data_IF_088732570333
#
_entry.id   IF_088732570333
#
_cell.length_a   1.000
_cell.length_b   1.000
_cell.length_c   1.000
_cell.angle_alpha   90.00
_cell.angle_beta   90.00
_cell.angle_gamma   90.00
#
_symmetry.space_group_name_H-M   'P 1'
#
loop_
_entity.id
_entity.type
_entity.pdbx_description
1 polymer ?
#
# COMPACT_ATOMS: atom_id res chain seq x y z
N UNK A 1 -18.50 47.16 -7.23
CA UNK A 1 -18.71 45.63 -8.10
C UNK A 1 -17.78 45.12 -8.71
N UNK A 2 -17.38 43.70 -7.56
CA UNK A 2 -15.85 43.20 -8.12
C UNK A 2 -15.96 42.34 -9.41
N UNK A 3 -15.13 41.71 -10.51
CA UNK A 3 -15.60 40.92 -11.31
C UNK A 3 -15.58 39.56 -10.35
N UNK A 4 -16.77 38.88 -11.26
CA UNK A 4 -16.64 37.64 -10.80
C UNK A 4 -15.85 36.80 -12.02
N UNK A 5 -14.69 36.51 -12.16
CA UNK A 5 -14.09 35.45 -13.12
C UNK A 5 -13.18 34.97 -11.34
N UNK A 6 -13.51 33.70 -11.10
CA UNK A 6 -13.20 32.82 -10.37
C UNK A 6 -11.44 32.56 -11.26
N UNK A 7 -10.67 32.81 -10.24
CA UNK A 7 -9.21 32.60 -11.10
C UNK A 7 -9.68 30.77 -11.79
N UNK A 8 -9.27 30.05 -12.67
CA UNK A 8 -9.40 29.13 -13.21
C UNK A 8 -7.73 28.63 -12.45
N UNK A 9 -7.90 27.98 -11.47
CA UNK A 9 -7.47 27.01 -10.94
C UNK A 9 -6.60 26.07 -11.81
N UNK A 10 -5.04 26.72 -12.56
CA UNK A 10 -4.56 25.51 -13.22
C UNK A 10 -4.41 24.81 -11.84
N UNK A 11 -4.86 23.47 -12.24
CA UNK A 11 -4.77 22.44 -11.33
C UNK A 11 -3.09 21.73 -12.30
N UNK A 12 -2.15 22.51 -11.54
CA UNK A 12 -0.55 22.10 -11.92
C UNK A 12 -0.62 20.94 -12.46
N UNK A 13 0.25 20.50 -12.94
CA UNK A 13 0.42 19.34 -13.33
C UNK A 13 0.82 18.30 -12.26
N UNK A 14 1.53 18.77 -11.11
CA UNK A 14 1.69 18.25 -10.42
C UNK A 14 0.75 17.52 -9.28
N UNK A 15 -0.48 18.24 -9.56
CA UNK A 15 -1.35 18.16 -8.67
C UNK A 15 -2.56 16.80 -9.26
N UNK A 16 -2.16 16.89 -10.84
CA UNK A 16 -3.07 16.02 -11.90
C UNK A 16 -2.42 14.29 -11.29
N UNK A 17 -0.73 14.79 -11.30
CA UNK A 17 -0.25 13.46 -11.72
C UNK A 17 -0.46 12.82 -10.26
N UNK A 18 -0.15 13.49 -9.11
CA UNK A 18 -0.50 13.33 -7.52
C UNK A 18 -2.03 12.36 -7.70
N UNK A 19 -2.96 12.92 -8.22
CA UNK A 19 -4.25 12.31 -8.27
C UNK A 19 -4.29 10.72 -8.63
N UNK A 20 -3.51 11.27 -10.16
CA UNK A 20 -3.22 10.04 -11.14
C UNK A 20 -2.64 8.69 -10.02
N UNK A 21 -1.28 8.91 -9.54
CA UNK A 21 -0.47 8.18 -8.97
C UNK A 21 -1.67 7.74 -7.41
N UNK A 22 -2.65 8.25 -7.09
CA UNK A 22 -3.30 7.60 -5.52
C UNK A 22 -4.26 7.21 -6.78
N UNK A 23 -4.87 7.56 -7.53
CA UNK A 23 -5.93 6.40 -8.17
C UNK A 23 -5.78 5.10 -8.95
N UNK A 24 -4.32 4.60 -9.48
CA UNK A 24 -3.95 3.84 -9.64
C UNK A 24 -3.17 2.89 -8.78
N UNK A 25 -3.32 3.87 -7.31
CA UNK A 25 -2.87 2.60 -6.21
C UNK A 25 -4.26 1.99 -5.85
N UNK A 26 -5.15 3.01 -5.49
CA UNK A 26 -6.44 2.49 -5.22
C UNK A 26 -6.97 1.53 -6.06
N UNK A 27 -6.93 1.30 -7.76
CA UNK A 27 -7.63 0.53 -8.79
C UNK A 27 -6.63 -0.50 -8.38
N UNK A 28 -5.02 -0.60 -8.47
CA UNK A 28 -4.57 -2.02 -7.90
C UNK A 28 -4.88 -2.43 -5.97
N UNK A 29 -4.79 -1.51 -5.74
CA UNK A 29 -5.47 -2.53 -4.11
C UNK A 29 -7.02 -3.15 -4.21
N UNK A 30 -8.24 -1.92 -4.75
CA UNK A 30 -9.71 -2.29 -4.51
C UNK A 30 -10.29 -2.65 -5.67
N UNK A 31 -9.63 -2.41 -7.24
CA UNK A 31 -10.35 -2.29 -8.32
C UNK A 31 -11.18 -0.91 -8.31
N UNK A 32 -11.49 -0.50 -9.61
CA UNK A 32 -12.19 -0.07 -9.93
C UNK A 32 -14.21 -0.48 -10.17
N UNK A 33 -14.37 -0.77 -8.95
CA UNK A 33 -15.89 -1.24 -8.66
C UNK A 33 -16.65 -0.35 -7.23
N UNK A 34 -17.61 -0.50 -7.74
CA UNK A 34 -19.02 -0.06 -6.55
C UNK A 34 -18.24 -0.73 -5.04
N UNK A 35 -17.93 -1.75 -4.90
CA UNK A 35 -17.31 -2.31 -3.42
C UNK A 35 -15.71 -1.69 -3.31
N UNK A 36 -15.23 -1.34 -4.20
CA UNK A 36 -13.73 -0.53 -3.93
C UNK A 36 -13.93 0.89 -3.41
N UNK A 37 -15.09 1.43 -3.65
CA UNK A 37 -15.57 2.71 -3.73
C UNK A 37 -15.99 2.42 -1.77
N UNK A 38 -17.37 1.61 -1.66
CA UNK A 38 -17.41 1.48 -0.71
C UNK A 38 -16.53 1.07 0.78
N UNK A 39 -15.21 0.20 0.48
CA UNK A 39 -14.59 0.09 0.99
C UNK A 39 -13.40 1.47 1.76
N UNK A 40 -13.24 2.26 0.27
CA UNK A 40 -12.60 3.54 0.50
C UNK A 40 -13.57 4.77 1.53
N UNK A 41 -14.58 4.43 0.98
CA UNK A 41 -15.39 5.21 2.13
C UNK A 41 -15.49 5.03 2.94
N UNK A 42 -15.46 3.93 3.86
CA UNK A 42 -15.28 3.16 5.22
C UNK A 42 -13.88 3.52 5.90
N UNK A 43 -13.46 3.61 5.22
CA UNK A 43 -11.62 3.67 5.50
C UNK A 43 -11.69 5.26 6.25
N UNK A 44 -11.51 6.16 5.18
CA UNK A 44 -11.54 7.14 5.02
C UNK A 44 -12.84 8.16 5.97
N UNK A 45 -14.10 7.68 6.03
CA UNK A 45 -15.46 8.66 6.12
C UNK A 45 -15.37 9.38 5.24
N UNK A 46 -14.53 9.80 3.90
CA UNK A 46 -15.30 10.47 2.76
C UNK A 46 -16.49 10.09 2.12
N UNK A 47 -17.12 11.28 1.40
CA UNK A 47 -18.18 11.21 0.61
C UNK A 47 -18.16 10.19 -0.25
N UNK A 48 -19.20 9.42 -0.93
CA UNK A 48 -18.99 8.49 -2.18
C UNK A 48 -18.19 9.36 -3.04
N UNK A 49 -18.80 10.62 -3.24
CA UNK A 49 -18.65 11.49 -4.71
C UNK A 49 -17.47 11.89 -4.38
N UNK A 50 -16.31 12.41 -3.00
CA UNK A 50 -15.20 12.76 -3.13
C UNK A 50 -14.02 11.12 -3.50
N UNK A 51 -15.00 9.86 -3.19
CA UNK A 51 -14.15 8.74 -3.52
C UNK A 51 -14.15 8.56 -4.42
N UNK A 52 -15.32 9.04 -5.61
CA UNK A 52 -15.23 8.81 -6.93
C UNK A 52 -13.93 9.43 -7.72
N UNK A 53 -14.07 10.66 -7.38
CA UNK A 53 -13.54 11.45 -7.78
C UNK A 53 -11.79 11.16 -7.49
N UNK A 54 -11.41 10.18 -6.88
CA UNK A 54 -10.01 10.33 -6.16
C UNK A 54 -10.07 8.50 -7.33
N UNK A 55 -10.82 7.61 -7.32
CA UNK A 55 -10.54 6.64 -8.03
C UNK A 55 -10.64 7.16 -10.01
N UNK A 56 -11.13 8.48 -9.95
CA UNK A 56 -10.97 9.10 -11.75
C UNK A 56 -9.69 9.48 -11.71
N UNK A 57 -8.86 10.17 -10.54
CA UNK A 57 -7.96 10.50 -10.81
C UNK A 57 -8.26 12.23 -10.90
N UNK A 58 -9.04 12.31 -10.63
CA UNK A 58 -9.51 13.76 -11.47
C UNK A 58 -9.48 14.91 -9.95
N UNK A 59 -9.12 14.33 -8.61
CA UNK A 59 -9.18 15.37 -6.94
C UNK A 59 -8.25 14.01 -6.39
N UNK A 60 -7.11 14.70 -5.81
CA UNK A 60 -6.20 13.66 -4.39
C UNK A 60 -7.43 13.71 -3.11
N UNK A 61 -7.62 12.95 -2.39
CA UNK A 61 -7.67 12.87 -1.23
C UNK A 61 -6.53 13.62 -0.84
N UNK A 62 -7.07 14.36 0.68
CA UNK A 62 -6.71 15.65 1.86
C UNK A 62 -5.74 14.94 2.55
N UNK A 63 -5.04 15.68 3.30
CA UNK A 63 -4.11 14.47 4.49
C UNK A 63 -4.90 13.98 5.09
N UNK A 64 -6.00 13.78 6.17
CA UNK A 64 -6.55 12.91 6.91
C UNK A 64 -6.86 12.20 6.01
N UNK A 65 -7.86 11.90 4.99
CA UNK A 65 -8.03 10.89 4.14
C UNK A 65 -6.97 9.94 3.13
N UNK A 66 -5.64 10.63 2.78
CA UNK A 66 -4.44 10.35 2.55
C UNK A 66 -4.36 9.53 3.48
N UNK A 67 -3.92 10.02 4.87
CA UNK A 67 -3.33 9.24 6.06
C UNK A 67 -4.01 7.96 6.21
N UNK A 68 -4.93 7.90 5.90
CA UNK A 68 -6.65 6.99 6.23
C UNK A 68 -6.05 5.66 5.36
N UNK A 69 -6.52 6.25 4.03
CA UNK A 69 -5.59 5.36 2.81
C UNK A 69 -4.87 4.80 2.97
N UNK A 70 -3.24 5.41 3.16
CA UNK A 70 -1.99 4.68 3.23
C UNK A 70 -2.05 3.59 4.61
N UNK A 71 -2.98 4.22 5.85
CA UNK A 71 -3.09 3.12 6.72
C UNK A 71 -3.67 1.56 6.64
N UNK A 72 -4.71 1.55 5.92
CA UNK A 72 -5.23 0.54 4.95
C UNK A 72 -4.78 -0.19 3.78
N UNK A 73 -3.94 0.60 2.95
CA UNK A 73 -3.55 0.42 1.74
C UNK A 73 -2.11 0.52 1.54
N UNK A 74 -1.80 -0.88 1.56
CA UNK A 74 -0.13 -1.09 0.71
C UNK A 74 0.09 -0.53 -0.78
N UNK A 75 -0.20 -0.58 -1.56
CA UNK A 75 -0.20 0.05 -2.52
C UNK A 75 -0.37 1.46 -2.29
N UNK A 76 -1.42 2.15 -1.86
CA UNK A 76 -1.01 3.55 -1.70
C UNK A 76 0.16 4.19 -0.29
N UNK A 77 0.35 3.68 0.14
CA UNK A 77 1.43 3.84 1.02
C UNK A 77 2.70 3.29 0.27
N UNK A 78 2.50 2.49 -0.80
CA UNK A 78 4.12 2.21 -1.31
C UNK A 78 4.58 3.28 -2.33
N UNK A 79 3.28 4.41 -3.24
CA UNK A 79 3.21 4.94 -4.15
C UNK A 79 3.55 6.09 -3.34
N UNK A 80 3.15 6.56 -2.32
CA UNK A 80 3.75 7.91 -1.27
C UNK A 80 4.84 7.76 -1.06
N UNK A 81 5.47 6.56 -0.05
CA UNK A 81 7.12 6.57 -0.25
C UNK A 81 8.12 6.43 -1.70
N UNK A 82 7.48 5.97 -2.43
CA UNK A 82 8.40 6.13 -3.60
C UNK A 82 8.05 7.67 -4.13
N UNK A 83 7.11 8.43 -3.90
CA UNK A 83 7.19 9.63 -4.56
C UNK A 83 8.19 10.40 -3.71
N UNK A 84 7.85 10.29 -2.33
CA UNK A 84 8.53 10.86 -1.23
C UNK A 84 10.39 10.35 -1.91
N UNK A 85 10.48 9.84 -2.34
CA UNK A 85 12.78 9.40 -2.46
C UNK A 85 12.55 8.54 -1.61
N UNK A 86 11.76 7.81 -0.83
CA UNK A 86 11.97 6.62 0.40
C UNK A 86 11.82 5.44 0.20
N UNK A 87 12.31 5.45 -1.20
CA UNK A 87 12.69 3.79 -1.49
C UNK A 87 13.46 3.03 -0.75
N UNK A 88 14.14 3.67 -0.12
CA UNK A 88 15.20 2.82 1.07
C UNK A 88 14.73 2.15 2.01
N UNK A 89 13.36 3.05 2.83
CA UNK A 89 12.39 2.55 3.72
C UNK A 89 11.63 1.10 3.43
N UNK A 90 10.94 0.98 2.01
CA UNK A 90 10.36 0.07 1.67
C UNK A 90 11.12 -1.33 1.80
N UNK A 91 12.73 -0.81 1.42
CA UNK A 91 13.43 -1.87 0.99
C UNK A 91 13.84 -2.57 2.17
N UNK A 92 14.12 -1.88 3.03
CA UNK A 92 14.60 -2.27 4.31
C UNK A 92 13.58 -3.69 5.01
N UNK A 93 12.19 -2.88 5.30
CA UNK A 93 10.91 -3.34 5.61
C UNK A 93 11.03 -4.99 4.65
N UNK A 94 10.52 -5.18 3.26
CA UNK A 94 11.41 -6.68 2.85
C UNK A 94 12.04 -7.06 3.03
N UNK A 95 13.62 -6.08 3.15
CA UNK A 95 14.40 -7.35 3.61
C UNK A 95 14.30 -7.57 4.98
N UNK A 96 14.06 -7.27 6.13
CA UNK A 96 13.56 -7.70 7.46
C UNK A 96 12.11 -8.62 7.55
N UNK A 97 11.43 -8.75 5.84
CA UNK A 97 10.05 -9.80 5.82
C UNK A 97 10.93 -11.02 5.58
N UNK A 98 11.86 -10.60 4.67
CA UNK A 98 12.65 -11.83 3.89
C UNK A 98 13.20 -12.63 5.23
N UNK A 99 14.31 -11.80 5.61
CA UNK A 99 14.97 -12.44 6.50
C UNK A 99 13.69 -13.42 7.57
N UNK A 100 13.23 -12.58 8.17
CA UNK A 100 11.97 -13.62 9.53
C UNK A 100 11.51 -14.68 8.66
N UNK A 101 11.00 -14.92 7.20
CA UNK A 101 10.06 -15.84 6.38
C UNK A 101 11.93 -16.84 6.73
N UNK A 102 13.41 -16.78 5.96
CA UNK A 102 13.93 -17.43 6.11
C UNK A 102 14.44 -18.28 7.62
N UNK A 103 14.31 -17.08 8.13
CA UNK A 103 14.31 -17.56 9.83
C UNK A 103 13.03 -18.51 10.29
N UNK A 104 12.21 -18.66 9.35
CA UNK A 104 10.83 -19.30 9.63
C UNK A 104 11.10 -20.71 9.48
N UNK A 105 11.69 -20.77 7.69
CA UNK A 105 11.94 -21.95 6.98
C UNK A 105 13.25 -22.61 7.55
N UNK A 106 14.31 -22.30 8.02
CA UNK A 106 15.48 -22.77 9.11
C UNK A 106 14.76 -23.54 9.84
N UNK A 107 13.67 -23.04 10.52
CA UNK A 107 13.48 -23.64 11.97
C UNK A 107 12.61 -24.54 12.04
N UNK A 108 11.74 -24.79 10.58
CA UNK A 108 11.05 -25.88 10.16
C UNK A 108 12.17 -26.95 10.01
N UNK A 109 13.08 -26.57 8.76
CA UNK A 109 14.13 -27.90 8.59
C UNK A 109 14.76 -28.48 10.00
N UNK A 110 15.25 -27.75 10.99
CA UNK A 110 15.95 -28.13 11.97
C UNK A 110 15.16 -29.28 12.54
N UNK A 111 13.48 -28.61 12.87
CA UNK A 111 12.69 -29.55 13.66
C UNK A 111 12.86 -31.11 12.51
N UNK A 112 12.60 -31.28 11.60
CA UNK A 112 12.57 -31.90 10.83
C UNK A 112 14.21 -33.09 10.51
N UNK A 113 14.90 -32.27 10.72
CA UNK A 113 16.96 -32.75 11.41
C UNK A 113 16.67 -33.30 12.31
N UNK A 114 16.11 -33.04 13.50
CA UNK A 114 16.37 -33.71 14.83
C UNK A 114 15.39 -34.60 14.78
N UNK A 115 14.14 -34.41 14.38
CA UNK A 115 13.68 -35.89 13.89
C UNK A 115 13.95 -37.28 13.07
N UNK A 116 15.08 -37.13 12.40
CA UNK A 116 16.21 -37.90 11.43
C UNK A 116 17.07 -38.11 12.13
N UNK A 117 17.85 -37.67 13.42
CA UNK A 117 18.93 -37.86 13.55
C UNK A 117 19.04 -38.95 14.94
N UNK A 118 18.29 -39.50 15.77
CA UNK A 118 17.96 -40.40 16.58
C UNK A 118 17.72 -41.79 16.23
N UNK A 119 18.84 -42.45 15.22
CA UNK A 119 18.85 -43.93 15.23
C UNK A 119 19.82 -44.50 15.63
N UNK A 120 20.68 -44.59 17.12
CA UNK A 120 21.56 -44.89 17.74
C UNK A 120 22.01 -46.51 17.24
N UNK A 121 20.98 -47.23 16.28
CA UNK A 121 21.22 -48.59 16.40
C UNK A 121 21.69 -49.05 15.15
N UNK A 122 23.08 -48.20 14.93
CA UNK A 122 23.92 -48.76 13.19
C UNK A 122 25.45 -48.96 13.73
N UNK A 123 25.80 -48.79 14.63
CA UNK A 123 27.06 -49.00 15.14
C UNK A 123 27.05 -50.32 15.73
N UNK A 124 27.12 -51.24 15.08
CA UNK A 124 27.42 -52.55 15.51
C UNK A 124 27.16 -53.85 14.49
N UNK A 125 28.12 -53.69 13.48
CA UNK A 125 28.07 -54.95 12.55
C UNK A 125 29.45 -55.45 11.87
#
# INVERSE_FOLDING_TARGET
>A
MLPKKGNKLHLDEEDVAFAMMIAEALDMDLGRTHQGVKTAMRWTGASERSVKHWFAGSHAPRGRHLVALMRNSNPVLTRILVAAGRRDVLLALEVATLRSRLEAMLALLDQFSIDGAHDPARREA
#
